data_IF_004766193236
#
_entry.id   IF_004766193236
#
_cell.length_a   1.000
_cell.length_b   1.000
_cell.length_c   1.000
_cell.angle_alpha   90.00
_cell.angle_beta   90.00
_cell.angle_gamma   90.00
#
_symmetry.space_group_name_H-M   'P 1'
#
loop_
_entity.id
_entity.type
_entity.pdbx_description
1 polymer ?
#
# COMPACT_ATOMS: atom_id res chain seq x y z
N UNK A 1 -7.81 -6.89 7.58
CA UNK A 1 -9.02 -6.15 7.58
C UNK A 1 -8.52 -4.71 6.62
N UNK A 2 -9.21 -4.00 5.70
CA UNK A 2 -8.68 -3.19 5.09
C UNK A 2 -9.58 -1.88 5.68
N UNK A 3 -8.90 -0.52 5.24
CA UNK A 3 -9.47 0.61 5.50
C UNK A 3 -9.04 1.33 4.37
N UNK A 4 -9.76 2.55 3.58
CA UNK A 4 -9.75 3.30 2.99
C UNK A 4 -9.74 4.75 2.81
N UNK A 5 -9.10 5.75 2.77
CA UNK A 5 -9.73 7.18 3.56
C UNK A 5 -8.83 8.08 2.26
N UNK A 6 -9.77 8.87 1.39
CA UNK A 6 -9.12 10.08 0.95
C UNK A 6 -8.34 11.33 1.75
N UNK A 7 -7.38 12.22 1.50
CA UNK A 7 -7.21 12.91 2.62
C UNK A 7 -6.82 14.04 1.12
N UNK A 8 -7.27 15.29 1.89
CA UNK A 8 -7.55 16.73 0.99
C UNK A 8 -5.93 17.73 2.25
N UNK A 9 -6.20 17.10 2.87
CA UNK A 9 -5.28 18.25 3.88
C UNK A 9 -3.56 17.59 4.12
N UNK A 10 -2.78 18.59 3.80
CA UNK A 10 -1.55 18.04 3.68
C UNK A 10 -0.93 18.25 5.62
N UNK A 11 -1.13 18.63 6.30
CA UNK A 11 -0.81 18.45 7.61
C UNK A 11 -1.42 17.16 8.16
N UNK A 12 -2.49 16.97 7.77
CA UNK A 12 -2.87 15.57 8.22
C UNK A 12 -2.53 14.40 7.52
N UNK A 13 -1.60 14.60 6.49
CA UNK A 13 -1.08 13.36 5.61
C UNK A 13 0.35 13.48 6.11
N UNK A 14 0.90 14.72 6.48
CA UNK A 14 2.50 14.75 7.48
C UNK A 14 2.33 14.24 8.68
N UNK A 15 1.16 14.15 9.48
CA UNK A 15 1.05 13.50 11.15
C UNK A 15 1.01 12.44 10.86
N UNK A 16 0.11 12.01 9.74
CA UNK A 16 0.12 10.03 9.38
C UNK A 16 1.71 9.58 9.24
N UNK A 17 2.33 10.23 8.42
CA UNK A 17 3.44 9.86 7.88
C UNK A 17 4.65 10.13 9.48
N UNK A 18 4.21 11.05 10.14
CA UNK A 18 5.30 10.59 11.67
C UNK A 18 4.64 9.96 12.39
N UNK A 19 3.47 8.98 12.09
CA UNK A 19 2.90 7.95 13.46
C UNK A 19 3.37 6.36 12.42
N UNK A 20 3.93 6.35 11.63
CA UNK A 20 4.60 5.37 10.72
C UNK A 20 5.61 4.77 10.57
N UNK A 21 5.85 4.00 10.89
CA UNK A 21 7.70 3.80 11.18
C UNK A 21 7.61 2.22 11.10
N UNK A 22 8.90 1.98 10.42
CA UNK A 22 9.94 2.55 9.22
C UNK A 22 9.22 2.98 7.96
N UNK A 23 9.19 4.19 7.58
CA UNK A 23 8.79 4.50 6.17
C UNK A 23 9.52 3.97 5.04
N UNK A 24 8.82 3.15 3.92
CA UNK A 24 9.48 2.30 2.85
C UNK A 24 8.33 2.67 1.60
N UNK A 25 9.62 2.32 0.18
CA UNK A 25 9.01 2.54 -1.12
C UNK A 25 9.79 1.03 -1.75
N UNK A 26 9.42 1.54 -2.65
CA UNK A 26 9.89 0.30 -4.16
C UNK A 26 11.21 -0.12 -3.78
N UNK A 27 12.20 0.91 -3.48
CA UNK A 27 13.55 0.34 -3.33
C UNK A 27 14.38 0.42 -1.83
N UNK A 28 13.80 1.26 -1.11
CA UNK A 28 14.24 1.38 0.53
C UNK A 28 13.05 1.14 1.42
N UNK A 29 14.13 1.48 2.70
CA UNK A 29 13.26 1.54 4.13
C UNK A 29 13.96 2.14 4.98
N UNK A 30 13.89 3.73 4.47
CA UNK A 30 14.86 4.49 4.88
C UNK A 30 14.37 6.01 4.73
N UNK A 31 12.60 6.03 3.97
CA UNK A 31 12.84 7.16 3.77
C UNK A 31 11.79 8.33 4.60
N UNK A 32 12.44 9.39 4.59
CA UNK A 32 11.49 10.07 5.94
C UNK A 32 10.41 11.12 5.31
N UNK A 33 9.61 11.02 5.92
CA UNK A 33 8.40 11.70 5.94
C UNK A 33 8.72 12.98 5.23
N UNK A 34 9.84 13.64 5.10
CA UNK A 34 10.10 15.12 4.35
C UNK A 34 10.63 14.78 2.39
N UNK A 35 11.25 13.94 2.66
CA UNK A 35 12.23 12.83 1.50
C UNK A 35 10.95 12.39 0.68
N UNK A 36 9.29 12.13 1.20
CA UNK A 36 8.17 11.76 0.90
C UNK A 36 7.19 12.42 -0.19
N UNK A 37 7.26 13.48 0.95
CA UNK A 37 5.85 14.48 0.96
C UNK A 37 6.80 15.65 0.67
N UNK A 38 7.09 15.78 -0.62
CA UNK A 38 7.67 17.09 -1.11
C UNK A 38 6.80 18.12 -2.00
N UNK A 39 6.85 19.27 -1.80
CA UNK A 39 5.94 20.03 -3.07
C UNK A 39 6.08 19.79 -4.47
N UNK A 40 5.07 20.09 -5.30
CA UNK A 40 5.30 19.71 -6.40
C UNK A 40 4.95 18.21 -6.78
N UNK A 41 4.66 17.67 -6.21
CA UNK A 41 4.62 15.91 -6.20
C UNK A 41 3.04 15.54 -5.87
N UNK A 42 1.81 16.52 -5.53
CA UNK A 42 1.20 16.01 -5.15
C UNK A 42 0.33 17.50 -5.87
N UNK A 43 -1.36 17.09 -5.86
CA UNK A 43 -2.34 18.31 -6.63
C UNK A 43 -2.02 19.36 -5.39
N UNK A 44 -2.00 20.36 -5.73
CA UNK A 44 -1.74 21.90 -4.49
C UNK A 44 -3.03 22.40 -4.49
N UNK A 45 -4.57 22.13 -5.54
CA UNK A 45 -5.43 22.74 -5.30
C UNK A 45 -6.10 22.27 -3.96
N UNK A 46 -7.12 22.92 -3.36
CA UNK A 46 -7.27 22.34 -2.46
C UNK A 46 -8.41 21.81 -1.94
N UNK A 47 -9.26 21.99 -3.35
CA UNK A 47 -10.49 20.77 -3.46
C UNK A 47 -10.24 19.57 -3.71
N UNK A 48 -8.82 19.01 -4.25
CA UNK A 48 -8.32 17.89 -4.92
C UNK A 48 -8.06 17.25 -3.65
N UNK A 49 -8.39 15.49 -3.81
CA UNK A 49 -7.45 14.76 -2.71
C UNK A 49 -6.03 14.96 -3.04
N UNK A 50 -5.06 14.83 -2.19
CA UNK A 50 -3.84 14.66 -2.34
C UNK A 50 -3.00 13.43 -2.15
N UNK A 51 -3.67 12.45 -1.29
CA UNK A 51 -3.48 11.04 -0.93
C UNK A 51 -4.53 10.45 -1.04
N UNK A 52 -4.58 9.11 -1.23
CA UNK A 52 -5.12 7.99 -0.74
C UNK A 52 -4.64 6.91 0.35
N UNK A 53 -4.87 6.96 1.61
CA UNK A 53 -4.04 5.85 2.15
C UNK A 53 -5.29 4.65 2.73
N UNK A 54 -4.38 3.56 2.40
CA UNK A 54 -4.96 2.32 2.82
C UNK A 54 -4.24 1.82 3.78
N UNK A 55 -5.07 1.30 4.80
CA UNK A 55 -4.73 0.42 5.80
C UNK A 55 -4.50 -1.25 5.70
N UNK A 56 -3.77 -2.19 5.76
CA UNK A 56 -3.26 -3.64 5.46
C UNK A 56 -3.22 -4.04 7.01
N UNK A 57 -4.63 -4.91 7.89
CA UNK A 57 -3.95 -5.04 8.88
C UNK A 57 -4.18 -6.77 8.80
N UNK A 58 -3.23 -7.26 8.52
CA UNK A 58 -2.95 -8.75 8.54
C UNK A 58 -4.03 -9.42 10.52
N UNK A 59 -4.79 -10.86 9.47
CA UNK A 59 -5.15 -11.89 10.93
C UNK A 59 -4.15 -12.33 12.03
N UNK A 60 -2.83 -12.23 11.92
CA UNK A 60 -1.76 -13.13 12.70
C UNK A 60 -0.80 -11.72 12.95
N UNK A 61 -0.09 -12.32 13.40
CA UNK A 61 1.19 -11.39 13.71
C UNK A 61 2.20 -11.63 12.69
N UNK A 62 2.82 -10.63 12.01
CA UNK A 62 3.77 -10.89 10.80
C UNK A 62 5.09 -9.82 11.83
N UNK A 63 6.49 -10.65 11.38
CA UNK A 63 7.61 -9.86 11.48
C UNK A 63 7.46 -8.75 10.58
N UNK A 64 8.56 -7.91 10.49
CA UNK A 64 8.79 -6.65 9.82
C UNK A 64 8.79 -6.92 8.32
N UNK A 65 10.08 -7.93 7.97
CA UNK A 65 9.76 -8.06 6.38
C UNK A 65 8.66 -8.46 6.23
N UNK A 66 8.19 -9.57 6.51
CA UNK A 66 6.81 -9.46 6.03
C UNK A 66 5.25 -8.73 6.15
N UNK A 67 5.95 -7.71 6.64
CA UNK A 67 5.11 -6.12 6.52
C UNK A 67 5.48 -5.61 5.51
N UNK A 68 6.48 -5.28 5.09
CA UNK A 68 7.24 -4.71 4.30
C UNK A 68 6.83 -5.12 3.03
N UNK A 69 7.10 -5.82 2.46
CA UNK A 69 6.92 -6.74 1.25
C UNK A 69 5.30 -7.08 1.70
N UNK A 70 4.37 -7.46 2.41
CA UNK A 70 2.64 -6.88 2.06
C UNK A 70 2.80 -5.45 1.69
N UNK A 71 3.04 -4.61 2.24
CA UNK A 71 3.24 -3.07 1.55
C UNK A 71 3.49 -3.09 0.18
N UNK A 72 4.29 -3.69 -0.08
CA UNK A 72 5.52 -3.45 -1.36
C UNK A 72 4.42 -4.16 -2.52
N UNK A 73 4.18 -5.28 -1.96
CA UNK A 73 3.09 -6.30 -3.29
C UNK A 73 1.25 -5.33 -3.04
N UNK A 74 1.34 -4.88 -2.22
CA UNK A 74 0.19 -4.05 -1.62
C UNK A 74 0.05 -2.97 -2.72
N UNK A 75 1.37 -2.58 -3.03
CA UNK A 75 1.47 -0.86 -3.71
C UNK A 75 1.44 -1.25 -5.63
N UNK A 76 1.99 -2.63 -5.44
CA UNK A 76 2.59 -3.26 -6.98
C UNK A 76 1.56 -3.39 -7.24
N UNK A 77 0.12 -4.02 -7.25
CA UNK A 77 -1.02 -4.89 -7.25
C UNK A 77 -1.77 -3.19 -7.42
N UNK A 78 -1.88 -2.44 -7.00
CA UNK A 78 -2.74 -1.07 -6.95
C UNK A 78 -2.32 -1.05 -8.37
N UNK A 79 -1.11 -0.36 -8.71
CA UNK A 79 -0.51 0.07 -9.72
C UNK A 79 -0.41 -0.51 -11.05
N UNK A 80 -0.40 -2.24 -11.10
CA UNK A 80 -0.74 -3.52 -11.82
C UNK A 80 -2.65 -3.09 -12.47
N UNK A 81 -3.18 -2.66 -11.69
CA UNK A 81 -4.82 -2.76 -12.07
C UNK A 81 -5.08 -1.30 -11.93
N UNK A 82 -4.91 -0.38 -11.79
CA UNK A 82 -5.25 1.09 -12.09
C UNK A 82 -4.69 1.67 -13.45
N UNK A 83 -3.51 0.64 -13.95
CA UNK A 83 -2.01 0.96 -15.25
C UNK A 83 -1.76 2.23 -14.91
N UNK A 84 -1.34 3.04 -13.73
CA UNK A 84 -0.79 3.87 -12.88
C UNK A 84 0.30 3.95 -12.24
N UNK A 85 1.64 4.78 -11.99
CA UNK A 85 2.67 5.04 -11.65
C UNK A 85 2.46 5.80 -10.77
N UNK A 86 2.63 5.63 -9.80
CA UNK A 86 2.10 6.73 -8.61
C UNK A 86 3.39 6.65 -7.47
N UNK A 87 3.77 8.15 -6.77
CA UNK A 87 4.42 7.46 -5.94
C UNK A 87 3.89 7.63 -4.74
N UNK A 88 4.01 6.46 -3.98
CA UNK A 88 4.13 5.67 -2.95
C UNK A 88 4.84 5.65 -1.94
N UNK A 89 4.63 5.55 -0.33
CA UNK A 89 5.01 4.85 0.56
C UNK A 89 4.41 4.27 1.50
N UNK A 90 5.06 3.48 2.09
CA UNK A 90 4.42 2.24 3.56
C UNK A 90 5.17 2.38 4.57
N UNK A 91 4.35 2.48 5.36
CA UNK A 91 5.06 2.10 6.81
C UNK A 91 4.47 1.36 7.95
N UNK A 92 4.50 0.86 8.79
CA UNK A 92 4.12 -0.06 10.04
C UNK A 92 3.81 0.66 11.37
N UNK A 93 2.19 0.60 11.91
CA UNK A 93 1.61 1.27 12.84
C UNK A 93 3.16 0.77 13.85
N UNK A 94 3.15 1.60 15.45
CA UNK A 94 3.37 1.83 16.15
C UNK A 94 3.37 0.48 17.12
N UNK A 95 2.13 0.37 16.89
CA UNK A 95 1.55 -1.09 17.77
C UNK A 95 2.06 -2.92 17.04
N UNK A 96 2.95 -2.53 15.43
CA UNK A 96 3.09 -3.38 14.51
C UNK A 96 2.24 -3.97 13.73
N UNK A 97 0.84 -3.61 14.22
CA UNK A 97 -0.43 -4.40 13.76
C UNK A 97 -0.57 -4.36 12.20
N UNK A 98 -0.57 -3.40 11.65
CA UNK A 98 -1.10 -2.78 10.16
C UNK A 98 0.24 -2.42 9.88
N UNK A 99 -0.05 -2.70 8.33
CA UNK A 99 0.79 -1.38 7.11
C UNK A 99 0.03 -0.38 6.87
N UNK A 100 0.46 0.77 6.82
CA UNK A 100 -0.51 1.69 6.61
C UNK A 100 0.36 2.29 5.15
N UNK A 101 -0.15 2.02 4.13
CA UNK A 101 -0.29 2.93 2.29
C UNK A 101 -0.23 4.08 2.43
N UNK A 102 0.68 5.45 1.42
CA UNK A 102 -0.04 5.80 1.18
C UNK A 102 0.86 6.58 0.03
N UNK A 103 -0.94 6.74 -1.16
CA UNK A 103 -0.50 7.12 -2.25
C UNK A 103 -0.78 8.37 -2.69
N UNK A 104 0.36 9.08 -3.69
CA UNK A 104 -0.07 10.40 -4.22
C UNK A 104 -1.42 9.73 -5.02
N UNK A 105 -2.12 11.18 -5.17
CA UNK A 105 -3.24 10.75 -5.92
C UNK A 105 -2.55 11.47 -7.53
N UNK A 106 -1.46 12.29 -7.23
CA UNK A 106 -0.86 13.13 -8.60
C UNK A 106 -0.27 11.42 -9.16
N UNK A 107 -0.39 11.09 -10.19
CA UNK A 107 0.04 9.62 -10.82
C UNK A 107 0.22 10.14 -12.60
N UNK A 108 1.05 8.76 -12.77
CA UNK A 108 0.89 8.99 -14.19
C UNK A 108 0.49 8.05 -14.78
N UNK A 109 0.45 7.60 -16.63
CA UNK A 109 -0.20 6.50 -16.67
C UNK A 109 0.73 5.68 -17.76
N UNK A 110 0.86 4.52 -17.06
CA UNK A 110 2.08 3.80 -17.12
C UNK A 110 2.53 3.53 -18.94
N UNK A 111 1.18 3.53 -19.72
CA UNK A 111 1.67 3.62 -21.17
C UNK A 111 2.17 4.66 -21.70
N UNK A 112 1.24 6.18 -21.23
CA UNK A 112 1.68 7.23 -22.43
C UNK A 112 2.46 8.41 -21.58
N UNK A 113 2.83 7.96 -19.99
CA UNK A 113 2.93 8.57 -19.14
C UNK A 113 2.11 10.20 -19.25
N UNK A 114 1.14 10.53 -19.37
CA UNK A 114 0.40 11.42 -18.89
C UNK A 114 -0.05 11.60 -17.79
N UNK A 115 0.07 12.75 -17.19
CA UNK A 115 -0.47 12.71 -15.77
C UNK A 115 -2.36 12.41 -15.67
N UNK A 116 -2.33 11.84 -14.71
CA UNK A 116 -3.49 11.22 -14.25
C UNK A 116 -3.80 11.66 -12.79
N UNK A 117 -5.19 11.37 -12.45
CA UNK A 117 -5.81 11.43 -11.10
C UNK A 117 -5.64 10.19 -10.51
N UNK A 118 -5.00 8.95 -9.84
CA UNK A 118 -5.17 7.85 -8.98
C UNK A 118 -6.80 8.04 -8.23
N UNK A 119 -7.39 6.91 -9.07
CA UNK A 119 -8.79 7.04 -8.31
C UNK A 119 -9.09 5.33 -8.06
N UNK A 120 -9.10 4.94 -6.30
CA UNK A 120 -9.38 3.71 -6.34
C UNK A 120 -10.58 3.28 -6.06
N UNK A 121 -10.97 2.73 -6.60
CA UNK A 121 -12.21 1.53 -7.10
C UNK A 121 -12.08 0.56 -5.75
N UNK A 122 -13.54 0.20 -5.54
CA UNK A 122 -13.97 -0.92 -4.70
C UNK A 122 -13.06 -1.84 -4.75
N UNK A 123 -13.46 -2.41 -6.23
CA UNK A 123 -12.49 -3.53 -6.88
C UNK A 123 -11.52 -3.68 -6.27
N UNK A 124 -10.64 -2.75 -6.47
CA UNK A 124 -9.25 -2.54 -6.30
C UNK A 124 -8.64 -2.72 -5.00
N UNK A 125 -9.66 -2.12 -3.63
CA UNK A 125 -9.50 -2.80 -2.56
C UNK A 125 -9.96 -3.64 -1.63
N UNK A 126 -10.91 -4.28 -2.92
CA UNK A 126 -11.19 -5.68 -2.45
C UNK A 126 -10.11 -7.06 -2.81
N UNK A 127 -9.56 -6.73 -4.22
CA UNK A 127 -8.09 -7.41 -4.66
C UNK A 127 -7.25 -7.01 -3.38
N UNK A 128 -6.18 -5.96 -3.13
CA UNK A 128 -5.87 -5.92 -2.09
C UNK A 128 -5.81 -6.40 -0.34
N UNK A 129 -7.48 -6.95 -0.34
CA UNK A 129 -7.97 -7.44 0.36
C UNK A 129 -7.47 -8.92 0.77
N UNK A 130 -7.31 -9.51 -0.67
CA UNK A 130 -6.88 -10.64 -0.63
C UNK A 130 -5.54 -11.17 -0.80
N UNK A 131 -4.17 -10.15 -0.80
CA UNK A 131 -3.04 -10.07 -0.30
C UNK A 131 -3.28 -10.67 1.54
N UNK A 132 -4.22 -9.87 2.12
CA UNK A 132 -3.94 -9.78 3.53
C UNK A 132 -4.02 -10.92 4.28
N UNK A 133 -2.91 -11.36 5.05
CA UNK A 133 -3.07 -12.89 5.86
C UNK A 133 -4.04 -12.89 6.62
N UNK A 134 -5.07 -13.85 6.45
CA UNK A 134 -6.42 -14.29 7.47
C UNK A 134 -5.76 -15.07 7.83
N UNK A 135 -6.35 -15.05 9.53
CA UNK A 135 -6.18 -16.47 10.40
C UNK A 135 -6.93 -17.34 9.82
N UNK A 136 -6.10 -18.64 10.14
CA UNK A 136 -6.60 -19.95 9.21
C UNK A 136 -6.72 -20.54 7.57
N UNK A 137 -7.02 -19.02 7.04
CA UNK A 137 -6.20 -19.23 5.50
C UNK A 137 -5.16 -20.06 4.98
N UNK A 138 -4.14 -19.48 5.58
CA UNK A 138 -2.89 -20.14 5.15
C UNK A 138 -2.34 -21.54 5.32
N UNK A 139 -2.97 -22.00 6.07
CA UNK A 139 -2.81 -23.42 6.62
C UNK A 139 -3.34 -24.07 5.07
N UNK A 140 -4.18 -24.43 4.81
CA UNK A 140 -5.17 -24.66 3.31
C UNK A 140 -4.16 -24.14 1.87
N UNK A 141 -3.57 -23.07 2.10
CA UNK A 141 -2.65 -22.69 0.83
C UNK A 141 -1.57 -23.58 0.93
N UNK A 142 -0.83 -24.39 1.90
CA UNK A 142 0.19 -24.66 2.17
C UNK A 142 0.42 -26.03 2.14
N UNK A 143 -0.84 -26.60 2.59
CA UNK A 143 -1.52 -28.19 2.33
C UNK A 143 -1.53 -28.61 1.15
N UNK A 144 -2.15 -27.53 -0.05
CA UNK A 144 -2.75 -27.70 -1.01
C UNK A 144 -1.08 -27.63 -2.28
N UNK A 145 -0.47 -27.15 -1.87
CA UNK A 145 1.03 -26.79 -2.51
C UNK A 145 1.89 -27.86 -2.20
N UNK A 146 2.13 -28.06 -1.26
CA UNK A 146 2.46 -29.43 -0.42
C UNK A 146 2.49 -30.99 -0.99
N UNK A 147 0.82 -30.74 -1.00
CA UNK A 147 -0.06 -32.24 -2.25
C UNK A 147 -0.02 -32.11 -3.42
N UNK A 148 0.38 -31.14 -4.20
CA UNK A 148 0.54 -31.35 -5.99
C UNK A 148 2.10 -31.49 -5.82
N UNK A 149 3.14 -31.39 -4.77
CA UNK A 149 4.30 -31.74 -5.32
C UNK A 149 4.67 -32.69 -5.35
N UNK A 150 3.93 -34.08 -4.39
CA UNK A 150 3.97 -35.51 -3.99
C UNK A 150 3.09 -36.23 -4.94
N UNK A 151 2.32 -35.64 -6.01
CA UNK A 151 1.62 -36.33 -7.01
C UNK A 151 2.29 -36.51 -8.81
N UNK A 152 3.30 -35.67 -8.50
CA UNK A 152 4.11 -35.25 -9.73
C UNK A 152 5.53 -35.65 -9.60
N UNK A 153 5.61 -37.10 -9.11
CA UNK A 153 6.65 -38.09 -9.20
C UNK A 153 6.24 -39.51 -9.40
#
# INVERSE_FOLDING_TARGET
MIFTRLARDNKKIVKVLGLVSPLFDTRRENLTPREYWQDGTYFTHPARAKAVLVNLEPGRRLDREAMVSLGRQGAGLLEARTGLVTDWCGGISKDGRRVVLVFKTLAHDNRTWRRRELWVEPEDLRAMAELVPRRGKDRDRWQHRRRGMERGR
#
